data_IF_953494421526
#
_entry.id   IF_953494421526
#
_cell.length_a   1.000
_cell.length_b   1.000
_cell.length_c   1.000
_cell.angle_alpha   90.00
_cell.angle_beta   90.00
_cell.angle_gamma   90.00
#
_symmetry.space_group_name_H-M   'P 1'
#
loop_
_entity.id
_entity.type
_entity.pdbx_description
1 polymer ?
#
# COMPACT_ATOMS: atom_id res chain seq x y z
N UNK A 1 -13.03 3.32 3.92
CA UNK A 1 -12.00 3.75 3.83
C UNK A 1 -11.17 2.34 3.30
N UNK A 2 -10.54 2.64 2.12
CA UNK A 2 -9.92 1.67 1.60
C UNK A 2 -9.15 0.68 2.29
N UNK A 3 -8.86 -0.46 1.81
CA UNK A 3 -7.82 -1.50 2.13
C UNK A 3 -6.61 -1.94 1.02
N UNK A 4 -5.66 -1.64 1.89
CA UNK A 4 -4.67 -2.29 1.18
C UNK A 4 -3.87 -3.55 1.68
N UNK A 5 -3.06 -4.14 0.88
CA UNK A 5 -2.18 -4.94 1.48
C UNK A 5 -0.95 -5.90 0.57
N UNK A 6 -0.42 -6.56 0.58
CA UNK A 6 0.62 -7.19 -0.31
C UNK A 6 1.83 -7.47 0.46
N UNK A 7 2.60 -8.29 -0.50
CA UNK A 7 4.27 -8.91 -0.07
C UNK A 7 5.10 -8.30 -1.22
N UNK A 8 6.48 -8.41 -0.45
CA UNK A 8 7.33 -8.34 -1.65
C UNK A 8 8.28 -9.70 -1.02
N UNK A 9 9.10 -10.13 -2.51
CA UNK A 9 10.31 -10.99 -2.03
C UNK A 9 11.36 -11.26 -3.42
N UNK A 10 12.27 -10.54 -3.21
CA UNK A 10 13.49 -10.56 -4.11
C UNK A 10 14.13 -11.91 -4.55
N UNK A 11 14.25 -13.02 -3.55
CA UNK A 11 14.56 -14.32 -3.76
C UNK A 11 13.47 -15.70 -4.68
N UNK A 12 12.34 -15.04 -4.95
CA UNK A 12 11.11 -15.71 -5.06
C UNK A 12 10.90 -15.24 -5.99
N UNK A 13 10.26 -15.87 -7.30
CA UNK A 13 9.67 -15.74 -8.72
C UNK A 13 8.20 -15.74 -8.26
N UNK A 14 7.24 -15.08 -8.08
CA UNK A 14 5.77 -15.51 -7.99
C UNK A 14 5.67 -15.89 -8.82
N UNK A 15 5.91 -15.76 -10.06
CA UNK A 15 4.56 -16.25 -11.47
C UNK A 15 5.49 -17.67 -11.73
N UNK A 16 6.36 -18.17 -11.01
CA UNK A 16 6.36 -19.81 -11.04
C UNK A 16 5.38 -20.72 -10.59
N UNK A 17 4.72 -20.00 -9.35
CA UNK A 17 3.52 -20.55 -9.12
C UNK A 17 2.32 -19.50 -9.06
N UNK A 18 1.93 -18.26 -10.16
CA UNK A 18 1.19 -17.75 -10.17
C UNK A 18 -0.08 -18.02 -9.70
N UNK A 19 -1.17 -18.97 -9.55
CA UNK A 19 -2.54 -19.19 -9.14
C UNK A 19 -2.09 -19.29 -7.88
N UNK A 20 -0.92 -19.49 -7.11
CA UNK A 20 -1.52 -19.55 -5.61
C UNK A 20 -0.78 -18.26 -5.37
N UNK A 21 0.04 -17.40 -5.78
CA UNK A 21 0.09 -16.29 -4.81
C UNK A 21 -1.08 -15.17 -5.28
N UNK A 22 -1.94 -15.48 -6.70
CA UNK A 22 -2.76 -14.95 -7.09
C UNK A 22 -4.23 -15.27 -5.84
N UNK A 23 -4.38 -16.64 -5.61
CA UNK A 23 -5.20 -16.72 -4.31
C UNK A 23 -4.85 -16.08 -3.29
N UNK A 24 -3.16 -16.22 -2.67
CA UNK A 24 -2.93 -15.06 -1.36
C UNK A 24 -3.59 -13.78 -1.42
N UNK A 25 -3.62 -12.99 -2.86
CA UNK A 25 -3.95 -11.84 -2.36
C UNK A 25 -5.05 -11.69 -2.83
N UNK A 26 -5.97 -12.87 -2.84
CA UNK A 26 -7.69 -12.59 -3.09
C UNK A 26 -7.90 -12.81 -1.27
N UNK A 27 -7.29 -13.72 -0.35
CA UNK A 27 -7.52 -13.61 0.85
C UNK A 27 -7.25 -12.81 1.47
N UNK A 28 -6.11 -12.01 1.34
CA UNK A 28 -5.79 -10.82 2.00
C UNK A 28 -6.58 -9.69 1.45
N UNK A 29 -7.24 -9.57 0.45
CA UNK A 29 -8.14 -8.30 0.15
C UNK A 29 -9.03 -8.90 0.53
N UNK A 30 -10.22 -10.51 0.78
CA UNK A 30 -11.35 -10.58 1.07
C UNK A 30 -11.02 -10.21 2.80
N UNK A 31 -9.80 -10.81 3.39
CA UNK A 31 -10.05 -10.11 4.83
C UNK A 31 -10.43 -8.59 5.21
N UNK A 32 -9.96 -7.53 4.04
CA UNK A 32 -10.44 -6.34 4.20
C UNK A 32 -11.35 -5.83 3.54
N UNK A 33 -12.46 -6.85 2.96
CA UNK A 33 -13.26 -6.25 2.50
C UNK A 33 -14.24 -5.22 3.05
N UNK A 34 -14.62 -5.87 4.23
CA UNK A 34 -15.50 -4.26 4.72
C UNK A 34 -14.95 -2.79 4.91
N UNK A 35 -13.52 -3.01 4.87
CA UNK A 35 -13.26 -1.51 4.53
C UNK A 35 -13.01 -0.42 3.10
N UNK A 36 -13.48 -1.66 1.92
CA UNK A 36 -14.08 -1.16 0.64
C UNK A 36 -14.36 -2.17 0.48
N UNK A 37 -16.20 -2.01 0.01
CA UNK A 37 -16.98 -3.30 -0.90
C UNK A 37 -17.24 -2.97 -2.28
N UNK A 38 -16.63 -1.71 -2.32
CA UNK A 38 -17.27 -1.34 -4.39
C UNK A 38 -16.32 -1.87 -5.10
N UNK A 39 -15.11 -2.34 -4.82
CA UNK A 39 -14.41 -2.87 -6.08
C UNK A 39 -13.35 -3.55 -5.30
N UNK A 40 -12.46 -4.75 -6.24
CA UNK A 40 -11.33 -5.13 -5.75
C UNK A 40 -9.54 -5.13 -6.88
N UNK A 41 -8.93 -4.81 -6.58
CA UNK A 41 -7.69 -5.31 -8.05
C UNK A 41 -6.45 -5.93 -7.20
N UNK A 42 -6.02 -6.73 -7.80
CA UNK A 42 -4.93 -7.49 -7.99
C UNK A 42 -3.74 -7.49 -8.71
N UNK A 43 -3.11 -7.35 -8.26
CA UNK A 43 -1.46 -6.61 -8.93
C UNK A 43 -0.36 -7.88 -8.61
N UNK A 44 0.47 -8.44 -9.74
CA UNK A 44 1.20 -9.34 -9.04
C UNK A 44 2.45 -9.55 -10.24
N UNK A 45 3.72 -9.79 -9.96
CA UNK A 45 5.12 -9.61 -10.74
C UNK A 45 5.61 -10.88 -10.18
N UNK A 46 6.62 -11.11 -10.72
CA UNK A 46 8.00 -12.20 -10.22
C UNK A 46 8.43 -11.72 -8.42
N UNK A 47 8.19 -10.50 -8.35
CA UNK A 47 9.19 -10.16 -7.09
C UNK A 47 7.79 -9.21 -5.99
N UNK A 48 6.62 -9.09 -6.29
CA UNK A 48 5.51 -8.36 -5.61
C UNK A 48 4.44 -8.18 -6.00
N UNK A 49 3.66 -8.96 -5.28
CA UNK A 49 1.77 -8.88 -5.25
C UNK A 49 1.17 -7.73 -4.26
N UNK A 50 0.36 -7.08 -5.07
CA UNK A 50 -1.03 -6.13 -4.39
C UNK A 50 -2.40 -6.84 -4.34
N UNK A 51 -2.90 -6.48 -2.96
CA UNK A 51 -4.26 -6.66 -3.08
C UNK A 51 -5.01 -4.88 -2.71
N UNK A 52 -6.41 -4.33 -3.57
CA UNK A 52 -6.72 -3.24 -3.01
C UNK A 52 -8.13 -3.57 -2.93
N UNK A 53 -8.82 -3.36 -1.95
CA UNK A 53 -10.43 -3.22 -1.60
C UNK A 53 -10.73 -1.39 -1.48
N UNK A 54 -11.59 -1.39 -2.59
CA UNK A 54 -11.79 0.18 -2.66
C UNK A 54 -13.47 0.51 -2.30
N UNK A 55 -13.34 1.35 -1.34
CA UNK A 55 -14.73 2.58 -1.12
C UNK A 55 -14.37 3.67 -2.37
N UNK A 56 -15.30 3.82 -3.24
CA UNK A 56 -14.81 4.86 -4.10
C UNK A 56 -15.45 5.68 -3.63
N UNK A 57 -14.85 6.97 -3.52
CA UNK A 57 -15.59 8.06 -2.79
C UNK A 57 -15.16 9.32 -3.59
N UNK A 58 -13.48 9.35 -4.23
CA UNK A 58 -13.31 10.43 -5.40
C UNK A 58 -12.92 9.38 -6.27
N UNK A 59 -13.61 10.06 -7.56
CA UNK A 59 -13.98 9.72 -9.06
C UNK A 59 -13.70 8.10 -9.51
N UNK A 60 -15.21 8.02 -9.16
CA UNK A 60 -15.94 6.25 -9.23
C UNK A 60 -15.47 5.42 -10.55
N UNK A 61 -14.97 6.22 -11.64
CA UNK A 61 -14.81 5.64 -12.49
C UNK A 61 -13.09 5.46 -12.94
N UNK A 62 -11.91 6.71 -12.24
CA UNK A 62 -11.00 6.71 -13.13
C UNK A 62 -9.63 6.30 -11.48
N UNK A 63 -10.28 6.21 -10.58
CA UNK A 63 -9.13 5.77 -9.36
C UNK A 63 -9.16 4.27 -8.82
N UNK A 64 -8.71 3.44 -9.92
CA UNK A 64 -8.92 1.99 -9.97
C UNK A 64 -7.32 1.72 -9.41
N UNK A 65 -7.64 0.87 -8.51
CA UNK A 65 -6.05 0.70 -8.16
C UNK A 65 -6.22 -1.11 -7.96
N UNK A 66 -4.90 -1.32 -7.98
CA UNK A 66 -3.63 -1.09 -7.95
C UNK A 66 -3.57 -0.64 -9.14
N UNK A 67 -2.50 0.75 -9.15
CA UNK A 67 -2.46 1.89 -10.03
C UNK A 67 -0.85 1.78 -10.46
N UNK A 68 -0.89 1.45 -11.93
CA UNK A 68 0.27 0.98 -12.85
C UNK A 68 0.76 2.24 -14.21
N UNK A 69 1.84 2.96 -13.65
CA UNK A 69 2.85 3.58 -14.94
C UNK A 69 3.77 3.90 -15.35
N UNK A 70 4.08 3.67 -16.32
CA UNK A 70 5.35 3.56 -17.07
C UNK A 70 5.99 4.88 -17.39
N UNK A 71 7.31 5.12 -16.87
CA UNK A 71 8.20 5.93 -16.71
C UNK A 71 9.41 5.43 -17.23
N UNK A 72 10.68 6.34 -18.36
CA UNK A 72 11.45 5.80 -18.57
C UNK A 72 11.80 4.09 -18.86
N UNK A 73 10.64 3.84 -19.52
CA UNK A 73 10.94 2.02 -19.20
C UNK A 73 10.34 1.37 -18.20
N UNK A 74 10.33 2.37 -16.91
CA UNK A 74 10.26 1.26 -15.79
C UNK A 74 8.69 1.22 -15.51
N UNK A 75 8.66 0.64 -14.88
CA UNK A 75 6.92 0.15 -13.95
C UNK A 75 6.81 0.67 -12.46
N UNK A 76 5.75 0.84 -12.28
CA UNK A 76 5.59 1.63 -11.19
C UNK A 76 4.23 1.47 -10.77
N UNK A 77 4.11 0.92 -9.57
CA UNK A 77 2.89 0.51 -9.36
C UNK A 77 2.57 0.76 -8.09
N UNK A 78 1.39 1.67 -7.81
CA UNK A 78 0.84 2.21 -6.34
C UNK A 78 -0.32 1.55 -5.89
N UNK A 79 -0.43 1.34 -4.84
CA UNK A 79 -1.19 1.16 -3.66
C UNK A 79 -1.94 1.81 -2.69
N UNK A 80 -3.14 2.81 -2.64
CA UNK A 80 -3.01 3.51 -1.22
C UNK A 80 -4.56 3.36 -1.10
N UNK A 81 -4.55 4.36 0.27
CA UNK A 81 -5.99 4.15 1.21
C UNK A 81 -5.53 5.56 2.07
N UNK A 82 -6.02 6.64 1.37
CA UNK A 82 -5.98 7.91 2.20
C UNK A 82 -7.29 9.16 1.53
N UNK A 83 -6.86 10.02 1.51
CA UNK A 83 -7.34 11.07 1.18
C UNK A 83 -5.67 12.80 1.17
N UNK A 84 -5.69 13.13 -0.02
CA UNK A 84 -4.87 14.21 -0.34
C UNK A 84 -5.05 15.38 -0.64
N UNK A 85 -5.24 16.49 0.95
CA UNK A 85 -5.74 17.66 0.72
C UNK A 85 -5.14 18.50 -0.15
N UNK A 86 -4.23 18.90 -0.60
CA UNK A 86 -3.49 19.59 -2.05
C UNK A 86 -3.65 18.45 -2.72
N UNK A 87 -4.27 17.81 -2.87
CA UNK A 87 -3.99 17.03 -4.26
C UNK A 87 -4.28 18.28 -5.79
N UNK A 88 -5.23 19.71 -5.92
CA UNK A 88 -5.45 20.21 -6.29
C UNK A 88 -3.69 20.95 -7.33
N UNK A 89 -3.30 21.69 -5.72
CA UNK A 89 -2.15 22.08 -5.87
C UNK A 89 -1.03 21.20 -6.41
N UNK A 90 -1.33 20.21 -5.69
CA UNK A 90 0.21 19.51 -6.47
C UNK A 90 -0.05 19.03 -7.97
N UNK A 91 -1.55 19.09 -8.18
CA UNK A 91 -1.52 18.00 -9.72
C UNK A 91 -1.26 19.67 -10.47
N UNK A 92 -1.19 20.94 -10.05
CA UNK A 92 -1.01 21.88 -11.43
C UNK A 92 0.10 22.30 -10.58
N UNK A 93 0.99 22.01 -9.92
CA UNK A 93 2.93 22.11 -9.84
C UNK A 93 3.17 20.64 -10.77
N UNK A 94 2.48 19.66 -11.17
CA UNK A 94 3.21 18.40 -11.49
C UNK A 94 2.54 18.71 -12.74
N UNK A 95 2.11 19.53 -13.47
CA UNK A 95 1.48 19.84 -14.95
C UNK A 95 2.29 20.70 -15.55
N UNK A 96 2.73 21.90 -14.41
CA UNK A 96 3.86 23.03 -14.97
C UNK A 96 5.15 22.52 -15.15
N UNK A 97 5.36 21.08 -14.70
CA UNK A 97 6.22 20.49 -15.47
C UNK A 97 6.07 19.04 -16.10
N UNK A 98 5.25 19.25 -16.99
CA UNK A 98 5.18 18.50 -17.77
C UNK A 98 4.42 17.23 -17.57
N UNK A 99 4.02 17.15 -16.25
CA UNK A 99 3.44 15.77 -16.39
C UNK A 99 1.81 15.69 -16.64
N UNK A 100 1.44 14.38 -17.31
CA UNK A 100 -0.05 14.24 -17.87
C UNK A 100 -0.79 13.53 -17.00
N UNK A 101 -1.90 13.58 -16.64
CA UNK A 101 -3.10 13.23 -15.91
C UNK A 101 -4.00 12.39 -16.50
N UNK A 102 -4.48 11.16 -16.89
CA UNK A 102 -5.29 10.28 -17.04
C UNK A 102 -7.01 10.56 -16.62
N UNK A 103 -6.89 10.50 -15.20
CA UNK A 103 -8.05 10.40 -13.96
C UNK A 103 -8.05 11.77 -13.23
N UNK A 104 -9.22 11.53 -12.14
CA UNK A 104 -9.32 12.76 -11.34
C UNK A 104 -8.69 12.04 -10.19
N UNK A 105 -8.49 11.50 -9.72
CA UNK A 105 -7.56 10.64 -8.69
C UNK A 105 -6.69 11.56 -8.07
N UNK A 106 -6.74 11.42 -6.54
CA UNK A 106 -5.44 11.92 -5.73
C UNK A 106 -4.07 10.53 -5.87
N UNK A 107 -4.65 9.45 -5.99
CA UNK A 107 -3.85 8.14 -6.59
C UNK A 107 -2.95 8.35 -7.78
N UNK A 108 -3.35 9.01 -8.30
CA UNK A 108 -2.30 9.51 -9.51
C UNK A 108 -1.67 10.50 -9.69
N UNK A 109 -2.12 11.44 -8.54
CA UNK A 109 -0.99 12.42 -8.44
C UNK A 109 -0.26 12.45 -7.08
N UNK A 110 0.22 11.23 -6.70
CA UNK A 110 0.93 10.38 -5.57
C UNK A 110 1.77 9.70 -6.19
N UNK A 111 1.19 8.76 -7.56
CA UNK A 111 2.06 8.29 -8.46
C UNK A 111 2.57 9.11 -9.13
N UNK A 112 2.69 9.81 -9.61
CA UNK A 112 3.08 11.11 -10.78
C UNK A 112 4.34 11.89 -9.92
N UNK A 113 3.47 12.61 -8.89
CA UNK A 113 4.85 13.05 -7.92
C UNK A 113 6.21 12.64 -7.46
N UNK A 114 5.65 11.09 -7.44
CA UNK A 114 7.22 10.09 -7.14
C UNK A 114 7.86 9.35 -8.20
N UNK A 115 6.79 9.58 -9.18
CA UNK A 115 7.59 9.35 -10.71
C UNK A 115 8.52 10.97 -10.78
N UNK A 116 8.37 12.27 -10.60
CA UNK A 116 8.58 13.41 -10.60
C UNK A 116 9.84 13.39 -9.36
N UNK A 117 9.84 13.66 -8.20
CA UNK A 117 10.49 13.98 -7.18
C UNK A 117 11.38 12.40 -6.80
N UNK A 118 10.44 11.10 -6.36
CA UNK A 118 10.96 10.66 -6.06
C UNK A 118 10.38 9.94 -4.61
N UNK A 119 11.35 9.10 -3.63
CA UNK A 119 10.13 9.52 -2.17
C UNK A 119 10.19 10.70 -1.82
N UNK A 120 10.91 11.72 -2.12
CA UNK A 120 11.13 13.25 -1.14
C UNK A 120 9.74 13.80 -1.44
N UNK A 121 9.13 13.01 -2.95
CA UNK A 121 7.39 13.58 -2.83
C UNK A 121 6.71 13.62 -1.61
N UNK A 122 6.93 12.72 -0.50
CA UNK A 122 6.02 12.71 0.45
C UNK A 122 5.99 13.80 1.54
N UNK A 123 7.45 14.45 1.28
CA UNK A 123 7.04 15.62 2.23
C UNK A 123 6.61 17.02 1.96
N UNK A 124 5.73 17.22 0.86
CA UNK A 124 4.89 17.87 0.22
C UNK A 124 3.10 17.56 0.79
N UNK A 125 3.00 16.42 0.78
CA UNK A 125 1.77 15.95 0.84
C UNK A 125 0.94 16.77 2.49
N UNK A 126 -0.10 16.89 1.92
CA UNK A 126 -1.22 17.37 3.11
C UNK A 126 -2.05 16.35 3.07
N UNK A 127 -1.99 15.67 3.76
CA UNK A 127 -3.39 14.63 4.01
C UNK A 127 -3.00 13.71 5.12
N UNK A 128 -4.35 12.79 4.91
CA UNK A 128 -3.83 11.12 5.99
C UNK A 128 -4.23 10.38 4.92
N UNK A 129 -2.93 9.19 5.22
CA UNK A 129 -3.03 8.19 4.08
C UNK A 129 -2.05 7.10 4.42
N UNK A 130 -2.06 5.96 3.76
CA UNK A 130 -1.03 4.73 3.31
C UNK A 130 -1.11 4.59 2.27
N UNK A 131 0.46 3.78 2.04
CA UNK A 131 0.80 3.58 0.57
C UNK A 131 1.54 2.90 0.75
N UNK A 132 1.79 1.89 -0.53
CA UNK A 132 2.47 1.17 -0.98
C UNK A 132 3.24 1.34 -2.54
N UNK A 133 4.18 1.52 -3.18
CA UNK A 133 4.87 2.25 -4.17
C UNK A 133 5.73 0.92 -4.17
N UNK A 134 5.93 0.15 -5.48
CA UNK A 134 6.79 -0.91 -6.34
C UNK A 134 7.25 -0.33 -7.46
N UNK A 135 8.65 -0.45 -7.59
CA UNK A 135 9.49 0.00 -8.54
C UNK A 135 10.48 -0.97 -8.93
N UNK A 136 9.79 -1.08 -10.01
CA UNK A 136 10.01 -2.62 -11.03
C UNK A 136 11.54 -2.70 -11.47
N UNK A 137 11.99 -1.71 -12.16
CA UNK A 137 13.22 -1.71 -12.45
C UNK A 137 14.44 -1.82 -11.22
N UNK A 138 14.23 -0.95 -10.12
CA UNK A 138 15.23 -0.85 -9.22
C UNK A 138 14.99 -1.98 -8.05
N UNK A 139 13.47 -2.84 -8.28
CA UNK A 139 13.49 -3.86 -7.43
C UNK A 139 13.19 -3.59 -6.03
N UNK A 140 12.27 -1.52 -6.07
CA UNK A 140 12.09 -1.04 -4.37
C UNK A 140 10.76 -0.86 -4.54
N UNK A 141 10.72 -1.90 -3.01
CA UNK A 141 9.51 -1.75 -2.24
C UNK A 141 9.69 -0.53 -1.41
N UNK A 142 8.55 0.84 -1.57
CA UNK A 142 8.48 1.96 -0.55
C UNK A 142 7.42 1.57 -0.26
N UNK A 143 6.98 1.82 1.72
CA UNK A 143 5.91 1.97 2.10
C UNK A 143 5.92 2.89 2.92
N UNK A 144 4.90 4.10 2.76
CA UNK A 144 4.49 5.35 3.23
C UNK A 144 3.48 5.20 4.48
N UNK A 145 3.51 6.13 5.34
CA UNK A 145 2.25 6.73 6.26
C UNK A 145 2.27 7.92 6.35
N UNK A 146 1.43 8.31 6.99
CA UNK A 146 0.94 9.77 7.27
C UNK A 146 1.80 9.63 8.74
N UNK A 147 1.90 11.07 8.75
CA UNK A 147 2.69 11.67 10.72
C UNK A 147 2.34 10.82 11.49
N UNK A 148 0.70 11.39 11.47
CA UNK A 148 -0.10 10.78 12.80
C UNK A 148 -0.33 9.48 12.76
N UNK A 149 -0.11 8.37 11.75
CA UNK A 149 -0.29 7.38 11.70
C UNK A 149 -1.63 7.14 11.37
N UNK A 150 -2.63 7.94 11.18
CA UNK A 150 -4.20 8.30 10.96
C UNK A 150 -4.79 6.80 9.75
N UNK A 151 -3.53 6.67 8.78
CA UNK A 151 -4.59 5.91 7.86
C UNK A 151 -3.75 4.37 8.94
N UNK A 152 -4.46 3.54 8.93
CA UNK A 152 -3.26 1.96 9.39
C UNK A 152 -2.83 1.38 8.16
N UNK A 153 -1.08 1.26 8.45
CA UNK A 153 -0.63 0.15 8.10
C UNK A 153 0.26 -0.59 8.98
N UNK A 154 0.47 -1.57 8.75
CA UNK A 154 0.79 -2.51 9.26
C UNK A 154 1.70 -3.93 8.35
N UNK A 155 3.28 -3.85 8.92
CA UNK A 155 4.21 -4.56 8.17
C UNK A 155 4.65 -6.26 9.15
N UNK A 156 5.24 -7.27 8.51
CA UNK A 156 5.99 -7.78 8.84
C UNK A 156 6.79 -9.01 7.94
N UNK A 157 8.15 -8.68 8.70
CA UNK A 157 9.04 -9.45 7.92
C UNK A 157 9.21 -10.88 8.16
N UNK A 158 8.80 -11.74 7.37
CA UNK A 158 8.96 -13.43 7.14
C UNK A 158 9.51 -14.14 6.46
N UNK A 159 10.46 -14.45 6.70
CA UNK A 159 11.79 -14.99 6.25
C UNK A 159 12.41 -13.76 5.53
N UNK A 160 12.38 -13.96 3.71
CA UNK A 160 13.31 -13.17 3.11
C UNK A 160 11.50 -12.26 2.69
N UNK A 161 10.62 -12.42 3.43
CA UNK A 161 9.20 -11.81 2.46
C UNK A 161 8.64 -10.83 3.46
N UNK A 162 8.79 -9.44 2.58
CA UNK A 162 7.80 -8.44 2.94
C UNK A 162 6.58 -8.34 3.11
N UNK A 163 5.64 -8.48 4.14
CA UNK A 163 4.41 -8.66 4.07
C UNK A 163 3.80 -7.37 4.22
N UNK A 164 2.89 -6.57 4.07
CA UNK A 164 2.11 -5.67 4.66
C UNK A 164 0.71 -5.55 4.13
N UNK A 165 -0.29 -4.68 5.06
CA UNK A 165 -1.83 -4.56 4.91
C UNK A 165 -2.41 -3.55 5.61
N UNK A 166 -3.29 -3.07 5.58
CA UNK A 166 -3.90 -2.18 6.59
C UNK A 166 -4.41 -2.59 7.89
N UNK A 167 -4.72 -4.53 8.01
CA UNK A 167 -5.23 -4.61 9.06
C UNK A 167 -4.17 -5.83 9.43
N UNK A 168 -3.80 -6.37 10.46
CA UNK A 168 -3.43 -7.34 10.69
C UNK A 168 -3.77 -8.59 10.45
N UNK A 169 -5.07 -8.91 9.97
CA UNK A 169 -5.60 -9.92 10.33
C UNK A 169 -5.32 -10.53 8.10
N UNK A 170 -4.79 -8.71 6.96
CA UNK A 170 -4.50 -9.42 6.11
C UNK A 170 -2.94 -10.02 6.21
N UNK A 171 -2.04 -9.74 7.01
CA UNK A 171 -0.78 -10.13 7.01
C UNK A 171 -1.00 -11.78 7.15
N UNK A 172 -2.20 -12.27 8.41
CA UNK A 172 -2.21 -13.77 8.85
C UNK A 172 -2.92 -14.80 7.31
N UNK A 173 -3.35 -14.26 6.65
CA UNK A 173 -3.59 -14.60 5.27
C UNK A 173 -2.44 -15.12 4.39
N UNK A 174 -1.25 -14.62 4.85
CA UNK A 174 0.40 -15.25 4.17
C UNK A 174 0.54 -15.97 4.85
N UNK A 175 1.00 -17.56 3.98
CA UNK A 175 0.86 -18.94 4.56
C UNK A 175 2.02 -18.98 5.61
N UNK A 176 1.85 -19.68 6.96
CA UNK A 176 3.07 -19.21 7.78
C UNK A 176 3.20 -18.01 8.98
N UNK A 177 2.22 -16.97 9.00
CA UNK A 177 2.21 -15.97 9.19
C UNK A 177 1.34 -15.97 10.39
N UNK A 178 1.66 -16.74 11.58
CA UNK A 178 0.38 -17.13 12.47
C UNK A 178 0.25 -16.03 13.48
N UNK A 179 -0.58 -15.72 13.95
CA UNK A 179 -0.21 -14.36 15.31
C UNK A 179 -0.12 -15.37 16.44
N UNK A 180 0.81 -15.08 17.15
CA UNK A 180 0.92 -15.02 18.58
C UNK A 180 0.88 -14.02 19.62
N UNK A 181 0.67 -13.84 20.72
CA UNK A 181 0.84 -13.73 21.79
C UNK A 181 2.03 -13.25 22.76
N UNK A 182 2.70 -12.01 22.45
CA UNK A 182 3.56 -11.72 23.50
C UNK A 182 3.05 -11.22 24.83
N UNK A 183 4.01 -11.97 25.57
CA UNK A 183 3.59 -11.38 26.87
C UNK A 183 4.13 -10.07 27.55
N UNK A 184 5.22 -9.62 26.74
CA UNK A 184 6.06 -7.76 27.07
C UNK A 184 4.53 -6.85 26.58
N UNK A 185 4.29 -7.36 25.97
CA UNK A 185 3.19 -6.31 24.84
C UNK A 185 2.20 -6.40 25.27
N UNK A 186 1.31 -7.68 25.98
CA UNK A 186 0.45 -7.88 26.77
C UNK A 186 0.73 -6.58 28.46
N UNK A 187 1.59 -6.91 28.71
CA UNK A 187 2.30 -6.47 30.17
C UNK A 187 1.72 -4.51 29.98
N UNK A 188 2.33 -4.96 28.49
CA UNK A 188 2.78 -3.02 28.36
C UNK A 188 0.73 -2.31 27.90
N UNK A 189 0.41 -3.77 27.30
CA UNK A 189 -1.40 -3.14 27.76
C UNK A 189 -2.36 -3.28 28.82
N UNK A 190 -1.71 -3.87 29.43
CA UNK A 190 -2.68 -3.79 30.39
C UNK A 190 -1.86 -2.79 31.51
N UNK A 191 -0.52 -2.52 31.62
CA UNK A 191 -0.08 -1.70 32.55
C UNK A 191 0.01 -0.36 32.09
N UNK A 192 0.01 -0.08 31.00
CA UNK A 192 0.23 1.30 30.40
C UNK A 192 -0.88 1.63 29.32
N UNK A 193 -1.99 0.95 29.09
CA UNK A 193 -3.14 0.87 27.70
C UNK A 193 -2.28 0.69 26.41
N UNK A 194 -2.92 0.87 25.62
CA UNK A 194 -3.04 1.03 23.94
C UNK A 194 -1.79 1.56 23.96
N UNK A 195 -0.52 0.33 23.15
CA UNK A 195 0.34 1.37 22.79
C UNK A 195 0.75 2.53 22.18
N UNK A 196 1.18 3.56 21.93
CA UNK A 196 1.53 4.50 21.45
C UNK A 196 2.39 4.57 20.25
N UNK A 197 3.06 3.89 20.59
CA UNK A 197 4.61 3.59 19.49
C UNK A 197 4.54 2.37 19.61
N UNK A 198 5.59 1.94 18.31
CA UNK A 198 6.24 0.71 18.29
C UNK A 198 6.84 -0.21 19.61
N UNK A 199 6.42 -0.50 20.52
CA UNK A 199 7.10 -1.01 21.43
C UNK A 199 8.01 -2.13 21.05
N UNK A 200 9.09 -2.46 22.19
CA UNK A 200 9.56 -3.69 21.90
C UNK A 200 9.62 -4.98 21.82
N UNK A 201 8.18 -4.79 21.16
CA UNK A 201 7.20 -5.82 21.11
C UNK A 201 7.43 -6.49 19.00
#
# INVERSE_FOLDING_TARGET
MCGISGFCNLHTDFLEREPYYRNILSDMSDALYHRGPDSHGIYLTSHTGFSHTRLAIIDPHGGLQPMTRHYCDAGFTIVYNGELYNTKELREELVSHGMTFRTHSDTEVILNGFLFEGPSFVRKMNGIFAFAIYDEAHQLLYLFRDAFGVKPLFYRLFHDTLIFSSEPKGIFCYPGCIPSVNKTGLCEIFGLGPARNPGNA
#
